data_IF_107697318393
#
_entry.id   IF_107697318393
#
_cell.length_a   1.000
_cell.length_b   1.000
_cell.length_c   1.000
_cell.angle_alpha   90.00
_cell.angle_beta   90.00
_cell.angle_gamma   90.00
#
_symmetry.space_group_name_H-M   'P 1'
#
loop_
_entity.id
_entity.type
_entity.pdbx_description
1 polymer ?
#
# COMPACT_ATOMS: atom_id res chain seq x y z
N UNK A 1 2.93 -19.85 -5.41
CA UNK A 1 2.74 -19.17 -3.88
C UNK A 1 2.04 -20.55 -3.38
N UNK A 2 0.37 -20.56 -4.10
CA UNK A 2 -0.70 -21.07 -3.30
C UNK A 2 -0.07 -22.66 -3.00
N UNK A 3 0.42 -22.86 -4.66
CA UNK A 3 0.88 -24.54 -4.45
C UNK A 3 1.45 -25.39 -3.10
N UNK A 4 2.38 -24.27 -3.11
CA UNK A 4 3.54 -24.16 -2.25
C UNK A 4 2.93 -24.53 -0.62
N UNK A 5 1.75 -23.56 -0.33
CA UNK A 5 0.94 -24.00 0.76
C UNK A 5 0.21 -24.76 1.01
N UNK A 6 -0.57 -25.38 -0.24
CA UNK A 6 -1.35 -26.51 -0.34
C UNK A 6 -1.01 -27.90 -0.20
N UNK A 7 0.78 -27.81 -0.79
CA UNK A 7 1.20 -29.16 -0.47
C UNK A 7 1.47 -29.53 1.10
N UNK A 8 1.77 -28.38 1.89
CA UNK A 8 2.09 -28.34 3.24
C UNK A 8 0.87 -28.32 4.18
N UNK A 9 -0.12 -27.38 4.00
CA UNK A 9 -1.56 -26.80 4.94
C UNK A 9 -2.30 -28.03 4.07
N UNK A 10 -3.51 -29.02 4.75
CA UNK A 10 -4.37 -29.49 3.90
C UNK A 10 -5.75 -28.53 3.80
N UNK A 11 -6.27 -27.47 4.43
CA UNK A 11 -6.86 -26.60 4.46
C UNK A 11 -6.78 -25.38 4.34
N UNK A 12 -6.48 -24.70 2.81
CA UNK A 12 -6.14 -23.64 2.54
C UNK A 12 -7.81 -22.69 2.35
N UNK A 13 -8.15 -21.38 2.74
CA UNK A 13 -8.78 -20.30 2.08
C UNK A 13 -8.72 -19.48 1.73
N UNK A 14 -8.64 -19.47 0.17
CA UNK A 14 -8.83 -18.52 -0.63
C UNK A 14 -9.83 -17.04 -0.20
N UNK A 15 -9.67 -16.05 -0.17
CA UNK A 15 -10.44 -14.99 -0.23
C UNK A 15 -10.00 -13.83 -1.18
N UNK A 16 -10.61 -13.56 -1.92
CA UNK A 16 -10.56 -12.14 -3.05
C UNK A 16 -10.56 -10.85 -2.26
N UNK A 17 -9.17 -10.39 -2.28
CA UNK A 17 -9.50 -9.15 -1.50
C UNK A 17 -9.77 -7.86 -2.57
N UNK A 18 -11.58 -7.95 -2.44
CA UNK A 18 -11.78 -6.86 -3.42
C UNK A 18 -13.56 -6.46 -3.40
N UNK A 19 -13.59 -5.88 -2.50
CA UNK A 19 -14.92 -4.93 -1.74
C UNK A 19 -16.32 -5.77 -2.01
N UNK A 20 -16.34 -5.68 -3.26
CA UNK A 20 -17.80 -6.56 -3.51
C UNK A 20 -17.80 -7.98 -3.53
N UNK A 21 -16.16 -8.23 -3.12
CA UNK A 21 -16.60 -9.87 -2.85
C UNK A 21 -16.43 -10.29 -2.06
N UNK A 22 -16.28 -9.22 -0.86
CA UNK A 22 -16.35 -9.52 0.89
C UNK A 22 -17.50 -9.66 1.65
N UNK A 23 -17.45 -9.97 2.59
CA UNK A 23 -18.59 -10.48 3.22
C UNK A 23 -19.27 -8.82 4.14
N UNK A 24 -20.31 -8.30 3.55
CA UNK A 24 -20.70 -7.29 4.27
C UNK A 24 -19.77 -6.30 3.85
N UNK A 25 -18.94 -6.20 2.95
CA UNK A 25 -17.98 -5.34 1.80
C UNK A 25 -16.93 -4.77 3.30
N UNK A 26 -16.66 -5.36 4.32
CA UNK A 26 -16.16 -5.38 4.90
C UNK A 26 -14.99 -6.46 5.65
N UNK A 27 -13.39 -5.88 5.18
CA UNK A 27 -12.26 -6.79 5.86
C UNK A 27 -12.65 -7.99 6.89
N UNK A 28 -12.54 -7.23 8.11
CA UNK A 28 -13.03 -7.47 9.05
C UNK A 28 -14.13 -9.21 9.21
N UNK A 29 -15.06 -8.47 9.09
CA UNK A 29 -16.29 -9.79 8.97
C UNK A 29 -15.90 -10.82 7.69
N UNK A 30 -15.24 -10.52 7.10
CA UNK A 30 -14.74 -11.33 5.70
C UNK A 30 -13.94 -12.41 6.61
N UNK A 31 -13.03 -11.89 6.72
CA UNK A 31 -12.08 -12.50 7.94
C UNK A 31 -12.42 -13.89 9.16
N UNK A 32 -13.44 -13.29 9.96
CA UNK A 32 -13.77 -13.83 11.13
C UNK A 32 -14.85 -14.94 10.60
N UNK A 33 -15.80 -14.56 9.27
CA UNK A 33 -16.29 -15.93 8.72
C UNK A 33 -15.42 -16.96 8.09
N UNK A 34 -14.46 -16.58 7.62
CA UNK A 34 -13.29 -17.30 6.99
C UNK A 34 -12.61 -18.21 8.10
N UNK A 35 -12.95 -17.70 9.36
CA UNK A 35 -12.34 -18.85 10.53
C UNK A 35 -13.59 -19.27 10.93
N UNK A 36 -15.12 -19.42 10.51
CA UNK A 36 -16.00 -19.58 11.20
C UNK A 36 -16.91 -19.21 12.67
N UNK A 37 -16.69 -17.71 12.72
CA UNK A 37 -17.13 -17.06 13.36
C UNK A 37 -17.73 -15.59 12.94
N UNK A 38 -18.93 -15.10 13.58
CA UNK A 38 -19.45 -13.76 13.18
C UNK A 38 -19.06 -12.66 14.24
N UNK A 39 -18.67 -11.91 13.37
CA UNK A 39 -17.99 -10.83 13.95
C UNK A 39 -19.19 -9.69 14.51
N UNK A 40 -19.29 -9.85 16.06
CA UNK A 40 -20.83 -9.07 16.57
C UNK A 40 -19.51 -7.85 16.69
N UNK A 41 -20.17 -6.57 16.08
CA UNK A 41 -19.63 -4.99 16.16
C UNK A 41 -19.50 -4.90 17.38
N UNK A 42 -20.39 -4.90 18.62
CA UNK A 42 -20.36 -4.41 19.47
C UNK A 42 -19.36 -5.05 20.68
N UNK A 43 -18.47 -5.76 19.80
CA UNK A 43 -17.39 -6.86 20.96
C UNK A 43 -15.91 -6.10 20.70
N UNK A 44 -16.21 -5.38 19.15
CA UNK A 44 -14.91 -5.20 19.06
C UNK A 44 -14.36 -3.45 18.97
N UNK A 45 -13.54 -2.58 19.53
CA UNK A 45 -12.98 -1.80 18.92
C UNK A 45 -12.62 -1.24 17.36
N UNK A 46 -13.33 -0.89 16.82
CA UNK A 46 -13.38 -0.26 15.60
C UNK A 46 -11.85 0.75 15.21
N UNK A 47 -10.91 0.35 14.73
CA UNK A 47 -9.79 0.79 14.63
C UNK A 47 -10.57 1.54 13.49
N UNK A 48 -9.73 2.72 13.38
CA UNK A 48 -9.37 4.18 12.06
C UNK A 48 -8.88 3.23 11.27
N UNK A 49 -9.14 3.41 10.16
CA UNK A 49 -8.71 3.23 8.86
C UNK A 49 -7.14 3.58 9.04
N UNK A 50 -6.48 2.10 9.15
CA UNK A 50 -4.71 2.67 8.87
C UNK A 50 -4.21 2.44 7.51
N UNK A 51 -3.08 2.34 7.20
CA UNK A 51 -2.62 2.10 5.88
C UNK A 51 -3.24 3.01 4.97
N UNK A 52 -3.36 4.05 5.20
CA UNK A 52 -3.66 4.77 3.82
C UNK A 52 -2.88 5.42 3.36
N UNK A 53 -2.93 4.84 1.16
CA UNK A 53 -1.84 5.79 0.38
C UNK A 53 -1.51 6.90 0.05
N UNK A 54 -0.03 6.72 0.20
CA UNK A 54 0.30 8.45 0.36
C UNK A 54 0.04 8.97 -1.00
N UNK A 55 -0.46 10.38 -1.32
CA UNK A 55 -0.21 10.68 -2.72
C UNK A 55 0.86 10.30 -3.65
N UNK A 56 0.82 10.40 -4.72
CA UNK A 56 2.14 10.04 -5.79
C UNK A 56 3.06 10.95 -5.42
N UNK A 57 2.85 12.67 -5.12
CA UNK A 57 3.91 13.01 -5.22
C UNK A 57 4.78 12.70 -3.86
N UNK A 58 4.55 12.22 -2.46
CA UNK A 58 4.54 12.27 -1.19
C UNK A 58 5.39 10.81 -1.09
N UNK A 59 4.29 9.85 -2.07
CA UNK A 59 5.32 8.65 -2.21
C UNK A 59 6.65 9.02 -2.87
N UNK A 60 6.64 9.05 -3.77
CA UNK A 60 7.90 9.48 -4.94
C UNK A 60 8.98 10.28 -4.37
N UNK A 61 8.43 11.09 -3.05
CA UNK A 61 9.54 11.70 -2.25
C UNK A 61 10.07 10.80 -1.37
N UNK A 62 9.22 10.03 -0.81
CA UNK A 62 9.03 8.65 0.27
C UNK A 62 10.61 7.84 -0.30
N UNK A 63 10.45 7.83 -1.61
CA UNK A 63 11.02 6.73 -2.22
C UNK A 63 12.66 7.53 -2.25
N UNK A 64 12.95 8.40 -2.45
CA UNK A 64 14.21 9.18 -2.78
C UNK A 64 14.91 9.23 -1.54
N UNK A 65 13.88 9.70 -0.85
CA UNK A 65 14.59 9.62 0.51
C UNK A 65 15.03 7.90 1.47
N UNK A 66 14.38 7.56 1.07
CA UNK A 66 14.35 5.96 1.55
C UNK A 66 16.09 5.65 0.48
N UNK A 67 16.77 6.06 -0.38
CA UNK A 67 17.75 5.68 -0.59
C UNK A 67 18.66 6.11 0.39
N UNK A 68 18.32 7.47 0.55
CA UNK A 68 19.26 7.49 2.06
C UNK A 68 19.19 7.31 3.30
N UNK A 69 18.08 6.64 3.80
CA UNK A 69 17.75 6.14 4.90
C UNK A 69 18.41 4.56 5.08
N UNK A 70 18.23 4.00 3.98
CA UNK A 70 18.68 2.65 3.54
C UNK A 70 19.91 2.39 2.84
N UNK A 71 20.70 3.11 3.55
CA UNK A 71 22.43 2.87 2.81
C UNK A 71 22.90 2.07 4.20
N UNK A 72 23.62 1.39 3.73
CA UNK A 72 24.35 -0.09 4.43
C UNK A 72 25.58 0.67 5.49
N UNK A 73 25.95 1.70 5.33
CA UNK A 73 26.67 2.29 6.90
C UNK A 73 25.05 3.01 7.95
N UNK A 74 24.38 2.50 7.65
CA UNK A 74 23.09 2.94 8.70
C UNK A 74 22.48 1.69 9.46
N UNK A 75 22.53 1.88 10.80
CA UNK A 75 22.26 0.43 11.09
C UNK A 75 20.56 0.15 11.04
N UNK A 76 20.41 -0.45 10.91
CA UNK A 76 18.73 -1.55 10.69
C UNK A 76 17.61 -0.65 11.63
N UNK A 77 18.11 -0.80 12.80
CA UNK A 77 17.13 -0.08 14.10
C UNK A 77 16.91 1.36 13.74
N UNK A 78 18.02 2.00 13.43
CA UNK A 78 18.13 3.56 12.78
C UNK A 78 17.02 3.99 11.51
N UNK A 79 17.47 2.96 10.57
CA UNK A 79 16.85 3.29 9.24
C UNK A 79 15.40 3.09 9.52
N UNK A 80 14.80 1.71 10.40
CA UNK A 80 13.90 1.63 10.26
C UNK A 80 12.62 2.92 11.21
N UNK A 81 13.17 3.33 12.14
CA UNK A 81 12.82 4.36 12.95
C UNK A 81 12.60 5.71 11.99
N UNK A 82 13.30 6.29 11.55
CA UNK A 82 13.78 7.36 10.17
C UNK A 82 12.59 7.05 9.04
N UNK A 83 12.29 5.72 8.64
CA UNK A 83 11.32 5.80 7.59
C UNK A 83 9.82 5.74 8.19
N UNK A 84 10.13 5.53 9.87
CA UNK A 84 8.46 5.38 9.92
C UNK A 84 8.23 6.71 10.42
N UNK A 85 9.45 7.43 10.82
CA UNK A 85 8.82 8.96 11.59
C UNK A 85 8.54 9.74 9.71
N UNK A 86 9.39 9.46 8.53
CA UNK A 86 8.96 10.19 7.62
C UNK A 86 7.49 9.78 7.47
N UNK A 87 7.46 8.52 7.10
CA UNK A 87 5.40 8.25 6.88
C UNK A 87 4.91 9.21 8.06
N UNK A 88 5.02 8.84 8.77
CA UNK A 88 4.38 9.75 10.01
C UNK A 88 4.24 11.21 9.55
N UNK A 89 5.00 12.24 9.30
CA UNK A 89 5.25 12.91 8.91
C UNK A 89 4.45 13.28 7.43
N UNK A 90 4.73 12.64 6.52
CA UNK A 90 4.40 12.69 5.29
C UNK A 90 2.18 12.39 4.92
N UNK A 91 2.48 11.71 6.05
CA UNK A 91 0.50 11.07 6.30
C UNK A 91 -0.25 12.29 6.72
N UNK A 92 0.65 13.34 7.49
CA UNK A 92 0.04 14.48 7.26
C UNK A 92 0.08 15.81 7.25
N UNK A 93 0.51 15.83 5.41
CA UNK A 93 0.80 16.85 4.67
C UNK A 93 -0.75 16.22 3.11
N UNK A 94 -1.01 17.48 2.99
CA UNK A 94 -1.87 18.07 1.91
C UNK A 94 -1.11 17.81 0.56
N UNK A 95 -1.83 16.89 -0.52
CA UNK A 95 -1.02 16.74 -1.75
C UNK A 95 -1.96 17.10 -2.71
N UNK A 96 -1.48 18.29 -3.42
CA UNK A 96 -2.45 18.62 -4.93
C UNK A 96 -2.86 17.19 -5.89
N UNK A 97 -1.81 16.09 -5.87
CA UNK A 97 -1.88 14.68 -6.18
C UNK A 97 -2.91 13.30 -5.76
N UNK A 98 -3.97 14.38 -4.70
CA UNK A 98 -4.88 12.72 -3.87
C UNK A 98 -5.52 12.61 -5.40
N UNK A 99 -5.61 11.56 -5.20
CA UNK A 99 -6.66 10.72 -6.23
C UNK A 99 -5.95 10.36 -7.77
N UNK A 100 -4.44 11.07 -7.94
CA UNK A 100 -3.91 10.47 -9.04
C UNK A 100 -3.58 9.60 -9.24
N UNK A 101 -3.31 8.44 -10.30
CA UNK A 101 -2.66 7.38 -10.81
C UNK A 101 -1.25 7.28 -10.91
N UNK A 102 -0.32 5.89 -10.37
CA UNK A 102 0.70 6.07 -10.56
C UNK A 102 0.68 5.33 -12.26
N UNK A 103 -0.17 4.55 -13.06
CA UNK A 103 0.02 3.16 -13.80
C UNK A 103 -0.70 4.25 -14.48
N UNK A 104 -0.77 4.80 -15.97
CA UNK A 104 -1.85 4.50 -17.51
C UNK A 104 -3.06 3.09 -17.02
N UNK A 105 -3.96 3.48 -17.80
CA UNK A 105 -4.77 2.58 -17.96
C UNK A 105 -3.95 1.27 -19.28
N UNK A 106 -3.28 1.29 -20.11
CA UNK A 106 -2.20 0.41 -20.81
C UNK A 106 -1.58 -0.22 -19.79
N UNK A 107 -0.97 0.04 -19.02
CA UNK A 107 0.03 0.06 -18.10
C UNK A 107 -0.69 -1.33 -17.13
N UNK A 108 -1.74 -0.67 -16.61
CA UNK A 108 -2.82 -1.44 -15.55
C UNK A 108 -3.29 -2.87 -16.57
N UNK A 109 -4.02 -2.85 -17.24
CA UNK A 109 -4.22 -4.04 -18.86
C UNK A 109 -3.15 -4.68 -18.52
N UNK A 110 -2.27 -4.58 -18.86
CA UNK A 110 -1.02 -5.35 -19.22
C UNK A 110 -0.43 -6.08 -17.70
N UNK A 111 -0.59 -5.14 -17.22
CA UNK A 111 -0.40 -5.92 -15.59
C UNK A 111 -2.03 -7.47 -15.20
N UNK A 112 -2.63 -6.73 -15.81
CA UNK A 112 -3.64 -7.90 -15.40
C UNK A 112 -3.71 -9.43 -16.36
N UNK A 113 -3.26 -8.94 -17.86
CA UNK A 113 -3.35 -10.27 -18.80
C UNK A 113 -2.35 -10.76 -18.13
N UNK A 114 -1.13 -10.02 -17.81
CA UNK A 114 0.55 -11.07 -17.85
C UNK A 114 -0.25 -11.79 -16.40
N UNK A 115 -1.02 -11.65 -15.61
CA UNK A 115 -1.72 -12.63 -14.52
C UNK A 115 -2.97 -13.50 -14.92
N UNK A 116 -3.93 -12.94 -16.13
CA UNK A 116 -4.95 -13.56 -16.16
C UNK A 116 -5.16 -14.98 -16.51
N UNK A 117 -4.20 -15.80 -16.34
CA UNK A 117 -4.23 -16.97 -16.22
C UNK A 117 -3.72 -17.94 -14.83
N UNK A 118 -2.84 -17.34 -14.39
CA UNK A 118 -2.95 -17.43 -12.80
C UNK A 118 -3.98 -17.29 -12.11
N UNK A 119 -4.60 -15.88 -12.31
CA UNK A 119 -5.56 -15.52 -11.73
C UNK A 119 -7.18 -16.95 -11.82
N UNK A 120 -7.02 -16.87 -13.13
CA UNK A 120 -7.99 -18.35 -14.08
C UNK A 120 -7.87 -19.45 -12.93
N UNK A 121 -6.72 -20.10 -13.22
CA UNK A 121 -6.09 -20.72 -12.22
C UNK A 121 -6.48 -20.99 -10.85
N UNK A 122 -6.46 -19.88 -9.98
CA UNK A 122 -6.99 -19.83 -8.37
C UNK A 122 -8.37 -19.90 -8.25
N UNK A 123 -8.89 -18.79 -9.27
CA UNK A 123 -10.74 -18.77 -9.47
C UNK A 123 -11.32 -20.17 -9.23
N UNK A 124 -10.77 -20.86 -10.14
CA UNK A 124 -11.05 -22.60 -10.43
C UNK A 124 -10.73 -23.37 -9.19
N UNK A 125 -9.52 -23.13 -9.16
CA UNK A 125 -9.07 -24.54 -7.90
C UNK A 125 -9.38 -24.18 -6.42
N UNK A 126 -9.55 -22.62 -5.72
CA UNK A 126 -9.42 -22.37 -4.79
C UNK A 126 -11.10 -21.85 -4.29
N UNK A 127 -11.50 -21.82 -5.55
CA UNK A 127 -12.95 -20.86 -5.24
C UNK A 127 -13.83 -21.10 -6.24
N UNK A 128 -13.45 -22.49 -6.72
CA UNK A 128 -14.90 -22.96 -7.48
C UNK A 128 -15.21 -22.13 -9.26
N UNK A 129 -14.79 -21.40 -9.31
CA UNK A 129 -15.15 -20.12 -10.53
C UNK A 129 -14.93 -20.40 -11.50
N UNK A 130 -15.42 -20.69 -12.59
CA UNK A 130 -15.42 -20.40 -14.07
C UNK A 130 -15.22 -19.36 -14.62
N UNK A 131 -14.48 -18.19 -13.98
CA UNK A 131 -14.70 -16.75 -14.34
C UNK A 131 -13.53 -15.52 -13.48
N UNK A 132 -13.55 -14.40 -13.85
CA UNK A 132 -12.12 -14.00 -13.46
C UNK A 132 -12.57 -14.17 -12.15
N UNK A 133 -11.17 -14.12 -11.69
CA UNK A 133 -10.93 -13.97 -10.02
C UNK A 133 -11.19 -12.44 -9.08
N UNK A 134 -11.25 -11.28 -9.96
CA UNK A 134 -11.24 -10.21 -10.10
C UNK A 134 -13.25 -9.69 -10.62
N UNK A 135 -14.18 -9.05 -9.95
CA UNK A 135 -15.43 -8.92 -10.65
C UNK A 135 -15.40 -7.57 -11.16
N UNK A 136 -14.18 -6.43 -10.80
CA UNK A 136 -13.81 -4.95 -10.66
C UNK A 136 -12.79 -5.06 -12.13
N UNK A 137 -12.92 -4.54 -13.37
CA UNK A 137 -11.73 -3.90 -13.95
C UNK A 137 -11.75 -2.77 -13.69
N UNK A 138 -10.78 -2.31 -12.46
CA UNK A 138 -10.77 -0.77 -12.26
C UNK A 138 -10.47 0.26 -13.51
N UNK A 139 -11.25 -0.07 -14.33
CA UNK A 139 -11.57 1.29 -15.14
C UNK A 139 -12.21 2.88 -14.44
N UNK A 140 -11.26 3.54 -14.07
CA UNK A 140 -11.58 5.02 -13.72
C UNK A 140 -10.68 6.36 -14.31
N UNK A 141 -11.38 7.10 -14.58
CA UNK A 141 -10.33 8.65 -15.11
C UNK A 141 -9.82 9.33 -14.64
N UNK A 142 -9.08 8.12 -13.65
CA UNK A 142 -8.07 9.04 -12.94
C UNK A 142 -6.60 9.23 -13.88
N UNK A 143 -6.23 11.06 -13.28
CA UNK A 143 -5.32 11.36 -13.93
C UNK A 143 -4.01 10.53 -13.23
N UNK A 144 -3.23 10.39 -14.09
CA UNK A 144 -1.48 10.00 -14.07
C UNK A 144 -0.86 10.94 -13.39
N UNK A 145 -0.35 10.53 -12.62
CA UNK A 145 0.98 11.16 -11.93
C UNK A 145 2.62 11.27 -13.04
N UNK A 146 2.94 11.77 -13.10
CA UNK A 146 3.87 11.87 -14.18
C UNK A 146 5.34 12.63 -13.43
N UNK A 147 5.74 12.46 -12.37
CA UNK A 147 6.76 12.15 -11.38
C UNK A 147 6.80 13.89 -10.77
N UNK A 148 7.59 13.70 -9.88
CA UNK A 148 7.64 14.78 -9.12
C UNK A 148 8.94 15.68 -9.45
N UNK A 149 8.10 17.38 -9.72
CA UNK A 149 8.43 17.99 -10.00
C UNK A 149 9.69 18.81 -8.82
N UNK A 150 10.42 19.80 -9.10
CA UNK A 150 10.98 20.39 -8.27
C UNK A 150 10.38 21.30 -7.40
N UNK A 151 9.20 21.57 -7.43
CA UNK A 151 8.35 22.84 -6.88
C UNK A 151 7.83 22.13 -5.58
N UNK A 152 7.27 20.97 -5.92
CA UNK A 152 6.83 20.04 -5.03
C UNK A 152 7.35 19.15 -4.14
N UNK A 153 8.03 18.85 -4.82
CA UNK A 153 9.98 18.14 -4.00
C UNK A 153 10.18 19.74 -2.93
N UNK A 154 10.50 20.75 -3.10
CA UNK A 154 10.68 21.68 -2.26
C UNK A 154 9.66 22.22 -1.46
N UNK A 155 8.11 21.98 -1.70
CA UNK A 155 7.29 22.29 -0.96
C UNK A 155 7.34 21.27 -0.10
N UNK A 156 7.26 19.92 0.14
CA UNK A 156 7.34 18.49 0.53
C UNK A 156 8.49 18.43 1.81
N UNK A 157 9.70 19.38 1.08
CA UNK A 157 10.60 19.21 1.61
C UNK A 157 10.67 20.69 3.11
N UNK A 158 10.01 21.57 2.82
CA UNK A 158 9.79 22.55 3.50
C UNK A 158 8.76 22.23 4.68
N UNK A 159 7.85 21.33 4.52
CA UNK A 159 7.23 21.21 5.50
C UNK A 159 7.45 20.31 6.41
N UNK A 160 8.15 19.15 5.82
CA UNK A 160 8.64 17.79 6.52
C UNK A 160 10.36 18.67 7.72
N UNK A 161 10.61 19.43 6.95
CA UNK A 161 12.44 19.96 7.92
C UNK A 161 11.35 20.57 8.87
N UNK A 162 10.18 21.24 9.29
CA UNK A 162 9.64 21.48 10.53
C UNK A 162 9.79 19.83 11.96
N UNK A 163 9.62 18.92 11.45
CA UNK A 163 10.25 18.10 11.90
C UNK A 163 11.73 17.60 12.57
N UNK A 164 12.10 18.11 13.70
CA UNK A 164 13.52 18.45 14.48
C UNK A 164 14.13 16.59 13.31
N UNK A 165 13.33 15.70 13.72
CA UNK A 165 13.98 14.00 13.91
C UNK A 165 14.85 13.56 12.49
N UNK A 166 14.00 14.16 11.62
CA UNK A 166 14.31 14.09 10.17
C UNK A 166 15.62 14.86 9.52
N UNK A 167 15.86 16.39 10.24
CA UNK A 167 16.85 17.39 9.77
C UNK A 167 18.05 16.72 9.54
N UNK A 168 18.50 15.91 11.02
CA UNK A 168 20.05 15.61 10.79
C UNK A 168 20.22 14.67 9.64
N UNK A 169 19.47 13.65 9.43
CA UNK A 169 19.71 12.78 8.37
C UNK A 169 19.58 12.99 7.00
N UNK A 170 18.36 13.64 6.57
CA UNK A 170 18.31 14.24 5.09
C UNK A 170 18.78 15.16 4.64
N UNK A 171 19.54 15.86 5.52
CA UNK A 171 20.12 17.55 5.29
C UNK A 171 21.21 17.47 5.72
N UNK A 172 21.79 16.75 6.21
CA UNK A 172 23.40 16.81 6.69
C UNK A 172 23.63 18.20 7.79
N UNK A 173 22.57 18.29 8.43
CA UNK A 173 22.73 19.74 9.55
C UNK A 173 22.88 18.91 10.52
N UNK A 174 24.39 18.87 10.78
CA UNK A 174 25.17 18.65 12.09
C UNK A 174 24.75 20.19 12.77
N UNK A 175 24.49 20.12 13.76
CA UNK A 175 24.45 21.31 15.01
C UNK A 175 25.89 20.66 14.80
N UNK A 176 27.04 21.82 15.25
CA UNK A 176 28.05 22.24 16.27
C UNK A 176 27.35 22.70 17.12
N UNK A 177 27.26 22.04 18.36
CA UNK A 177 26.96 21.98 19.33
C UNK A 177 28.56 23.07 20.02
#
# INVERSE_FOLDING_TARGET
LLDRWSAQFPDIRVRVFEPAQLIGKDLMADFCYGLGFRLEHASFELLTRQNTALAPDLLEYKRLVNVKIWDDSMPIKKSMRLSRTLVNELEQLSSPYAGYTLLTQEQRHAVLDAYAESNREVARRYLGKNGPLFSSLYENDQLVYRGLKAEDRERIEREVKRSRSLLNVLFGIRRRG
#
